data_IF_094857511714
#
_entry.id   IF_094857511714
#
_cell.length_a   1.000
_cell.length_b   1.000
_cell.length_c   1.000
_cell.angle_alpha   90.00
_cell.angle_beta   90.00
_cell.angle_gamma   90.00
#
_symmetry.space_group_name_H-M   'P 1'
#
loop_
_entity.id
_entity.type
_entity.pdbx_description
1 polymer ?
#
# COMPACT_ATOMS: atom_id res chain seq x y z
N UNK A 1 -10.35 4.00 -10.45
CA UNK A 1 -9.39 5.50 -10.77
C UNK A 1 -8.52 5.28 -11.73
N UNK A 2 -9.22 6.69 -12.24
CA UNK A 2 -8.13 7.21 -13.94
C UNK A 2 -6.87 7.40 -13.31
N UNK A 3 -5.62 7.18 -14.57
CA UNK A 3 -4.44 6.87 -14.46
C UNK A 3 -3.84 7.68 -15.62
N UNK A 4 -2.98 9.02 -16.00
CA UNK A 4 -2.24 9.23 -16.79
C UNK A 4 -1.24 8.62 -17.03
N UNK A 5 -0.56 8.17 -18.10
CA UNK A 5 -0.22 7.21 -19.21
C UNK A 5 1.05 8.36 -19.59
N UNK A 6 2.19 8.37 -19.36
CA UNK A 6 3.87 8.49 -20.64
C UNK A 6 5.13 7.66 -20.73
N UNK A 7 5.30 7.99 -21.65
CA UNK A 7 6.78 7.40 -21.95
C UNK A 7 7.49 7.57 -21.08
N UNK A 8 8.24 6.69 -21.18
CA UNK A 8 9.75 6.78 -20.47
C UNK A 8 10.76 7.71 -21.29
N UNK A 9 10.35 8.11 -22.18
CA UNK A 9 10.93 9.96 -23.19
C UNK A 9 10.77 10.55 -22.67
N UNK A 10 8.95 11.01 -21.80
CA UNK A 10 8.46 12.30 -22.05
C UNK A 10 9.02 11.95 -20.37
N UNK A 11 8.86 11.27 -19.50
CA UNK A 11 9.00 10.98 -18.04
C UNK A 11 10.57 11.69 -17.54
N UNK A 12 11.38 11.28 -18.71
CA UNK A 12 12.83 12.13 -18.73
C UNK A 12 12.43 13.18 -18.81
N UNK A 13 12.30 14.03 -20.10
CA UNK A 13 11.89 15.21 -20.65
C UNK A 13 11.36 16.41 -19.37
N UNK A 14 10.42 15.41 -18.49
CA UNK A 14 9.45 16.40 -17.93
C UNK A 14 8.94 15.82 -16.69
N UNK A 15 10.46 15.47 -15.95
CA UNK A 15 9.87 15.01 -14.28
C UNK A 15 9.33 15.83 -13.56
N UNK A 16 9.56 17.23 -13.42
CA UNK A 16 9.02 17.54 -12.12
C UNK A 16 7.77 17.84 -12.59
N UNK A 17 7.15 17.89 -14.02
CA UNK A 17 5.49 18.09 -14.35
C UNK A 17 5.13 17.04 -13.79
N UNK A 18 5.58 16.22 -14.21
CA UNK A 18 4.80 14.59 -13.83
C UNK A 18 4.99 14.13 -12.45
N UNK A 19 6.03 15.08 -11.39
CA UNK A 19 5.83 14.19 -10.01
C UNK A 19 4.70 15.23 -9.30
N UNK A 20 4.28 16.51 -10.27
CA UNK A 20 3.43 17.44 -9.57
C UNK A 20 1.54 16.56 -9.80
N UNK A 21 1.90 16.11 -11.06
CA UNK A 21 0.51 15.58 -11.41
C UNK A 21 0.63 14.36 -10.88
N UNK A 22 1.60 13.66 -10.71
CA UNK A 22 1.19 12.27 -9.41
C UNK A 22 1.09 12.72 -8.07
N UNK A 23 1.08 13.86 -7.51
CA UNK A 23 0.03 14.48 -6.42
C UNK A 23 -1.40 14.20 -6.34
N UNK A 24 -1.99 14.31 -7.97
CA UNK A 24 -3.35 14.35 -7.89
C UNK A 24 -4.02 13.14 -8.60
N UNK A 25 -2.85 12.75 -9.45
CA UNK A 25 -3.36 10.92 -10.46
C UNK A 25 -2.13 10.38 -10.50
N UNK A 26 -2.42 8.74 -10.46
CA UNK A 26 -0.97 8.06 -10.90
C UNK A 26 -1.09 8.25 -12.35
N UNK A 27 0.83 8.14 -12.53
CA UNK A 27 1.19 8.55 -13.75
C UNK A 27 1.89 7.33 -13.77
N UNK A 28 1.45 6.22 -14.86
CA UNK A 28 1.75 5.10 -15.64
C UNK A 28 3.26 5.50 -16.54
N UNK A 29 4.33 4.74 -16.12
CA UNK A 29 5.18 4.91 -17.22
C UNK A 29 5.53 3.58 -18.07
N UNK A 30 5.51 4.07 -19.10
CA UNK A 30 5.19 2.66 -20.34
C UNK A 30 6.74 2.82 -21.31
N UNK A 31 7.24 2.00 -21.64
CA UNK A 31 8.10 1.32 -22.58
C UNK A 31 7.39 1.34 -23.91
N UNK A 32 7.86 1.67 -25.34
CA UNK A 32 7.52 1.68 -26.56
C UNK A 32 6.04 1.13 -26.59
N UNK A 33 5.40 2.20 -25.99
CA UNK A 33 3.69 2.47 -25.61
C UNK A 33 2.88 1.44 -25.03
N UNK A 34 3.37 0.10 -24.76
CA UNK A 34 2.74 -1.27 -24.30
C UNK A 34 3.42 -1.58 -22.81
N UNK A 35 4.77 -1.38 -22.79
CA UNK A 35 5.18 -2.49 -21.67
C UNK A 35 5.14 -1.38 -20.43
N UNK A 36 4.77 -1.73 -19.11
CA UNK A 36 4.71 -0.35 -17.66
C UNK A 36 5.86 -1.41 -17.41
N UNK A 37 6.73 0.34 -17.08
CA UNK A 37 8.11 0.02 -16.26
C UNK A 37 7.95 0.58 -14.96
N UNK A 38 7.01 1.43 -14.87
CA UNK A 38 6.91 1.83 -12.75
C UNK A 38 5.73 2.79 -13.08
N UNK A 39 4.92 3.01 -11.62
CA UNK A 39 3.99 3.95 -11.73
C UNK A 39 4.47 4.68 -10.74
N UNK A 40 3.98 5.97 -11.14
CA UNK A 40 4.31 7.16 -9.57
C UNK A 40 3.10 7.85 -9.27
N UNK A 41 3.00 7.74 -7.83
CA UNK A 41 2.07 8.17 -7.04
C UNK A 41 2.72 9.09 -5.97
N UNK A 42 1.61 10.03 -5.45
CA UNK A 42 1.77 10.78 -4.15
C UNK A 42 2.27 9.98 -3.39
N UNK A 43 3.07 10.27 -2.54
CA UNK A 43 3.49 9.83 -0.92
C UNK A 43 2.86 9.43 -0.15
N UNK A 44 1.62 10.18 -0.31
CA UNK A 44 0.07 9.77 0.91
C UNK A 44 -0.58 8.53 0.60
N UNK A 45 -0.96 9.06 -1.22
CA UNK A 45 -1.36 7.52 -1.81
C UNK A 45 -0.76 6.39 -1.56
N UNK A 46 0.96 6.47 -1.72
CA UNK A 46 1.97 5.02 -1.13
C UNK A 46 1.56 4.65 0.04
N UNK A 47 1.52 5.52 1.17
CA UNK A 47 1.66 5.52 2.50
C UNK A 47 0.15 3.94 2.92
N UNK A 48 -0.88 5.21 2.45
CA UNK A 48 -2.02 4.74 2.68
C UNK A 48 -2.42 2.95 1.83
N UNK A 49 -1.54 2.81 0.49
CA UNK A 49 -1.59 1.74 -0.20
C UNK A 49 -1.14 0.78 0.68
N UNK A 50 0.48 0.87 1.69
CA UNK A 50 1.21 0.00 2.21
C UNK A 50 0.11 -0.34 3.35
N UNK A 51 -0.02 0.60 4.02
CA UNK A 51 -1.15 0.45 5.11
C UNK A 51 -2.43 -0.60 5.21
N UNK A 52 -2.81 -0.31 3.82
CA UNK A 52 -3.81 -0.82 3.29
C UNK A 52 -4.06 -2.49 3.10
N UNK A 53 -2.35 -2.68 2.91
CA UNK A 53 -2.25 -4.32 2.69
C UNK A 53 -1.85 -4.86 3.95
N UNK A 54 -1.27 -4.24 4.87
CA UNK A 54 -1.11 -4.27 6.28
C UNK A 54 -2.44 -4.89 6.80
N UNK A 55 -3.47 -3.79 7.34
CA UNK A 55 -4.61 -4.19 7.38
C UNK A 55 -5.09 -5.24 6.92
N UNK A 56 -4.98 -5.67 5.78
CA UNK A 56 -5.64 -6.80 4.78
C UNK A 56 -5.14 -8.36 5.88
N UNK A 57 -3.40 -7.89 5.92
CA UNK A 57 -2.93 -9.04 6.33
C UNK A 57 -3.74 -9.59 7.79
N UNK A 58 -3.80 -8.04 8.96
CA UNK A 58 -4.20 -8.15 10.11
C UNK A 58 -5.46 -8.89 9.77
N UNK A 59 -6.67 -8.41 9.35
CA UNK A 59 -7.71 -9.03 9.02
C UNK A 59 -7.81 -10.41 9.15
N UNK A 60 -6.89 -11.05 8.00
CA UNK A 60 -7.11 -12.52 7.62
C UNK A 60 -6.36 -13.03 9.44
N UNK A 61 -5.65 -12.40 9.86
CA UNK A 61 -5.10 -13.47 11.06
C UNK A 61 -5.30 -13.27 12.34
N UNK A 62 -6.78 -11.66 12.30
CA UNK A 62 -7.95 -12.49 13.35
C UNK A 62 -8.72 -13.29 12.88
N UNK A 63 -9.12 -13.22 11.60
CA UNK A 63 -9.96 -14.27 11.03
C UNK A 63 -9.76 -15.59 11.21
N UNK A 64 -8.32 -16.33 11.20
CA UNK A 64 -7.96 -17.77 11.18
C UNK A 64 -7.91 -17.59 12.95
N UNK A 65 -7.41 -17.04 13.36
CA UNK A 65 -7.50 -17.19 15.05
C UNK A 65 -8.57 -17.27 15.98
N UNK A 66 -9.69 -16.75 15.19
CA UNK A 66 -11.07 -16.85 15.78
C UNK A 66 -11.48 -18.68 15.35
N UNK A 67 -10.88 -19.16 14.35
CA UNK A 67 -10.96 -20.18 14.09
C UNK A 67 -10.67 -21.65 14.84
N UNK A 68 -9.20 -20.84 15.77
CA UNK A 68 -8.48 -21.69 16.87
C UNK A 68 -9.06 -21.98 18.18
N UNK A 69 -9.12 -23.38 18.58
CA UNK A 69 -10.10 -23.88 19.92
C UNK A 69 -9.40 -23.25 21.19
N UNK A 70 -7.85 -22.45 21.13
CA UNK A 70 -7.33 -22.23 21.77
C UNK A 70 -7.53 -20.81 22.38
N UNK A 71 -8.11 -20.73 23.76
CA UNK A 71 -8.65 -19.12 23.90
C UNK A 71 -7.89 -18.97 25.02
N UNK A 72 -7.17 -17.67 25.60
CA UNK A 72 -6.62 -16.96 26.84
C UNK A 72 -7.55 -16.06 27.83
N UNK A 73 -8.27 -16.03 29.00
CA UNK A 73 -8.66 -14.69 29.33
C UNK A 73 -7.89 -13.96 29.80
N UNK A 74 -9.07 -12.64 29.84
CA UNK A 74 -7.78 -11.27 30.07
C UNK A 74 -7.28 -11.25 31.22
N UNK A 75 -7.65 -11.64 32.04
CA UNK A 75 -6.57 -12.09 33.51
C UNK A 75 -5.58 -12.63 33.24
N UNK A 76 -5.62 -13.92 32.56
CA UNK A 76 -4.43 -14.43 32.31
C UNK A 76 -3.53 -13.53 31.69
N UNK A 77 -3.80 -13.27 30.70
CA UNK A 77 -3.31 -12.72 29.61
C UNK A 77 -2.28 -11.36 30.48
N UNK A 78 -2.81 -10.75 30.81
CA UNK A 78 -2.56 -9.95 31.70
C UNK A 78 -1.41 -10.12 32.34
N UNK A 79 -1.53 -10.94 33.66
CA UNK A 79 -0.32 -11.87 34.54
C UNK A 79 0.70 -12.20 33.87
N UNK A 80 0.65 -13.28 32.15
CA UNK A 80 1.52 -13.02 31.30
C UNK A 80 2.53 -12.29 30.95
N UNK A 81 1.55 -10.87 30.51
CA UNK A 81 2.46 -9.41 29.87
C UNK A 81 3.04 -8.97 31.31
N UNK A 82 3.21 -8.82 32.51
CA UNK A 82 3.49 -8.30 33.80
C UNK A 82 2.16 -6.81 33.48
N UNK A 83 1.04 -7.08 33.51
CA UNK A 83 0.20 -6.13 33.56
C UNK A 83 -0.69 -5.89 34.55
N UNK A 84 -0.49 -7.04 35.79
CA UNK A 84 -1.29 -7.21 36.71
C UNK A 84 -0.76 -6.52 38.10
#
# INVERSE_FOLDING_TARGET
METKSVTSSEFRQSQSQILEDAQRTPVVITSRGSRVRGIVVSPSFFERAIEALEEQEDIRAAEIAREETEEISHEDLKAELGLA
#
